data_IF_282129030451
#
_entry.id   IF_282129030451
#
_cell.length_a   1.000
_cell.length_b   1.000
_cell.length_c   1.000
_cell.angle_alpha   90.00
_cell.angle_beta   90.00
_cell.angle_gamma   90.00
#
_symmetry.space_group_name_H-M   'P 1'
#
loop_
_entity.id
_entity.type
_entity.pdbx_description
1 polymer ?
#
# COMPACT_ATOMS: atom_id res chain seq x y z
N UNK A 1 -15.47 19.79 -11.57
CA UNK A 1 -14.00 20.15 -11.78
C UNK A 1 -13.31 19.24 -11.32
N UNK A 2 -12.66 19.00 -11.91
CA UNK A 2 -11.54 17.69 -11.12
C UNK A 2 -9.96 18.88 -10.91
N UNK A 3 -9.53 18.87 -9.67
CA UNK A 3 -8.73 19.91 -9.44
C UNK A 3 -7.79 19.36 -9.43
N UNK A 4 -7.39 17.82 -10.20
CA UNK A 4 -6.26 17.92 -10.79
C UNK A 4 -5.86 16.59 -11.03
N UNK A 5 -4.96 15.72 -12.31
CA UNK A 5 -5.52 14.86 -13.25
C UNK A 5 -5.04 13.39 -12.90
N UNK A 6 -5.59 12.54 -12.69
CA UNK A 6 -5.18 11.03 -12.55
C UNK A 6 -3.94 11.13 -13.93
N UNK A 7 -2.85 10.78 -13.56
CA UNK A 7 -2.13 10.29 -14.40
C UNK A 7 -1.46 8.53 -14.00
N UNK A 8 -1.58 8.29 -12.99
CA UNK A 8 -1.05 7.29 -12.72
C UNK A 8 -1.82 6.00 -13.73
N UNK A 9 -1.00 4.96 -14.43
CA UNK A 9 -1.40 4.08 -14.96
C UNK A 9 -0.50 2.39 -14.63
N UNK A 10 -1.10 1.48 -13.83
CA UNK A 10 -0.31 0.97 -13.34
C UNK A 10 0.16 -0.45 -14.47
N UNK A 11 -0.15 -0.70 -15.55
CA UNK A 11 -0.09 -1.40 -16.93
C UNK A 11 1.46 -1.02 -17.69
N UNK A 12 1.77 0.65 -17.21
CA UNK A 12 2.25 1.34 -17.90
C UNK A 12 3.79 0.88 -17.42
N UNK A 13 3.76 0.54 -16.47
CA UNK A 13 5.34 -0.05 -15.32
C UNK A 13 6.41 1.58 -15.53
N UNK A 14 5.86 2.47 -15.25
CA UNK A 14 6.21 3.58 -14.58
C UNK A 14 7.12 3.64 -13.31
N UNK A 15 8.26 3.74 -13.36
CA UNK A 15 8.78 3.71 -11.91
C UNK A 15 9.47 5.17 -11.54
N UNK A 16 9.24 5.99 -11.73
CA UNK A 16 9.50 7.65 -11.44
C UNK A 16 8.67 8.62 -12.31
N UNK A 17 8.53 9.66 -11.78
CA UNK A 17 8.48 10.90 -12.34
C UNK A 17 10.00 11.48 -12.31
N UNK A 18 10.11 12.02 -13.61
CA UNK A 18 11.40 12.56 -14.15
C UNK A 18 11.38 13.92 -14.10
N UNK A 19 11.97 14.75 -12.99
CA UNK A 19 12.03 16.36 -12.12
C UNK A 19 12.91 17.36 -13.78
N UNK A 20 12.02 18.29 -14.14
CA UNK A 20 12.71 19.02 -15.10
C UNK A 20 13.04 20.55 -14.29
N UNK A 21 14.38 20.99 -14.73
CA UNK A 21 14.51 21.92 -13.82
C UNK A 21 14.34 23.22 -14.37
N UNK A 22 13.34 23.38 -15.44
CA UNK A 22 12.51 24.55 -15.93
C UNK A 22 11.40 24.93 -15.31
N UNK A 23 10.36 23.77 -15.17
CA UNK A 23 9.43 24.37 -14.27
C UNK A 23 9.45 23.70 -12.33
N UNK A 24 8.39 23.86 -11.80
CA UNK A 24 8.08 23.06 -10.53
C UNK A 24 7.42 21.92 -10.59
N UNK A 25 7.15 21.23 -9.98
CA UNK A 25 6.59 19.83 -9.87
C UNK A 25 4.87 20.12 -9.75
N UNK A 26 4.36 19.81 -10.89
CA UNK A 26 2.33 19.90 -10.37
C UNK A 26 2.00 18.98 -9.99
N UNK A 27 0.50 19.28 -9.25
CA UNK A 27 -0.27 18.61 -8.19
C UNK A 27 -0.04 16.98 -8.93
N UNK A 28 -0.46 16.71 -10.30
CA UNK A 28 -0.69 15.20 -10.83
C UNK A 28 0.85 14.38 -10.94
N UNK A 29 1.84 15.37 -11.13
CA UNK A 29 3.48 14.66 -10.88
C UNK A 29 3.62 14.09 -9.48
N UNK A 30 3.42 14.98 -8.35
CA UNK A 30 3.08 14.13 -7.37
C UNK A 30 2.32 13.40 -6.78
N UNK A 31 0.97 13.37 -7.03
CA UNK A 31 -0.05 12.52 -6.90
C UNK A 31 0.66 10.39 -7.56
N UNK A 32 1.22 11.10 -9.11
CA UNK A 32 1.38 10.26 -9.67
C UNK A 32 3.04 9.47 -8.71
N UNK A 33 3.63 10.23 -8.56
CA UNK A 33 4.87 9.46 -7.52
C UNK A 33 4.51 8.70 -6.48
N UNK A 34 3.38 9.50 -6.05
CA UNK A 34 2.92 8.78 -4.70
C UNK A 34 2.39 7.35 -4.87
N UNK A 35 1.47 6.98 -5.61
CA UNK A 35 1.03 6.09 -6.50
C UNK A 35 1.68 5.25 -6.92
N UNK A 36 2.90 5.23 -7.76
CA UNK A 36 3.93 4.61 -8.14
C UNK A 36 4.36 4.01 -6.84
N UNK A 37 4.89 4.77 -5.98
CA UNK A 37 5.18 3.74 -4.59
C UNK A 37 4.31 3.02 -3.85
N UNK A 38 3.60 3.41 -3.90
CA UNK A 38 2.06 2.24 -3.57
C UNK A 38 2.23 1.26 -3.93
N UNK A 39 2.02 1.60 -5.18
CA UNK A 39 1.84 -0.26 -6.04
C UNK A 39 3.12 -0.98 -5.66
N UNK A 40 4.77 -0.02 -5.90
CA UNK A 40 5.42 -0.79 -5.77
C UNK A 40 5.45 -1.68 -4.66
N UNK A 41 4.97 -0.68 -3.27
CA UNK A 41 4.98 -1.34 -1.97
C UNK A 41 4.10 -2.64 -1.90
N UNK A 42 3.00 -2.43 -2.61
CA UNK A 42 1.83 -3.53 -2.67
C UNK A 42 2.65 -4.61 -3.38
N UNK A 43 3.09 -4.19 -4.50
CA UNK A 43 3.55 -5.55 -5.26
C UNK A 43 4.53 -6.50 -4.74
N UNK A 44 5.22 -5.73 -3.90
CA UNK A 44 6.71 -6.72 -3.37
C UNK A 44 5.42 -7.03 -1.80
N UNK A 45 4.91 -6.63 -1.16
CA UNK A 45 4.11 -7.40 -0.52
C UNK A 45 3.32 -8.53 -0.50
N UNK A 46 2.59 -8.42 -1.60
CA UNK A 46 1.51 -9.26 -2.22
C UNK A 46 2.54 -10.55 -2.65
N UNK A 47 3.87 -10.15 -3.10
CA UNK A 47 4.67 -11.26 -3.37
C UNK A 47 5.14 -12.06 -2.26
N UNK A 48 5.08 -11.04 -1.20
CA UNK A 48 6.04 -11.92 -0.06
C UNK A 48 4.62 -12.10 1.18
N UNK A 49 3.67 -11.84 1.22
CA UNK A 49 2.32 -12.12 1.82
C UNK A 49 1.39 -12.53 0.89
N UNK A 50 0.46 -13.84 1.81
CA UNK A 50 -0.60 -13.89 1.19
C UNK A 50 -1.39 -12.34 1.84
N UNK A 51 -2.54 -12.20 0.96
CA UNK A 51 -3.97 -11.85 1.39
C UNK A 51 -4.20 -12.46 3.15
N UNK A 52 -4.43 -11.61 3.41
CA UNK A 52 -4.69 -12.15 5.22
C UNK A 52 -3.78 -13.00 6.46
N UNK A 53 -2.47 -12.62 5.75
CA UNK A 53 -1.46 -13.13 6.10
C UNK A 53 -1.33 -12.63 7.59
N UNK A 54 -1.12 -13.42 8.73
CA UNK A 54 -1.10 -12.39 10.11
C UNK A 54 0.67 -12.54 9.87
N UNK A 55 0.88 -10.96 10.42
CA UNK A 55 2.07 -10.45 10.43
C UNK A 55 2.77 -10.79 11.34
N UNK A 56 2.04 -10.53 12.61
CA UNK A 56 2.35 -10.97 14.53
C UNK A 56 1.59 -10.43 14.80
N UNK A 57 1.36 -11.51 16.48
CA UNK A 57 0.27 -11.52 17.32
C UNK A 57 -1.64 -12.27 17.05
N UNK A 58 -2.22 -11.73 17.14
CA UNK A 58 -3.69 -12.35 16.81
C UNK A 58 -3.47 -14.25 17.61
N UNK A 59 -2.82 -14.21 18.26
CA UNK A 59 -1.95 -15.56 18.78
C UNK A 59 -3.89 -16.00 20.14
N UNK A 60 -4.38 -17.37 19.59
CA UNK A 60 -5.86 -17.25 20.27
C UNK A 60 -5.67 -17.94 21.53
N UNK A 61 -5.85 -17.74 23.24
CA UNK A 61 -6.25 -17.42 23.74
C UNK A 61 -7.15 -18.48 24.59
N UNK A 62 -7.52 -19.47 24.93
CA UNK A 62 -8.88 -20.39 24.97
C UNK A 62 -8.52 -20.57 27.06
N UNK A 63 -9.76 -19.89 27.49
CA UNK A 63 -10.06 -20.04 28.77
C UNK A 63 -11.44 -20.09 29.11
N UNK A 64 -11.81 -21.64 29.35
CA UNK A 64 -13.33 -22.31 29.82
C UNK A 64 -13.99 -22.22 28.09
N UNK A 65 -14.71 -21.33 27.61
CA UNK A 65 -15.97 -21.26 27.03
C UNK A 65 -15.67 -19.70 25.97
N UNK A 66 -14.68 -19.40 26.24
CA UNK A 66 -14.06 -17.96 25.97
C UNK A 66 -12.91 -18.18 25.08
N UNK A 67 -13.23 -17.70 23.99
CA UNK A 67 -11.64 -17.47 23.09
C UNK A 67 -11.26 -15.66 22.83
N UNK A 68 -10.15 -15.73 23.25
CA UNK A 68 -10.01 -14.49 23.16
C UNK A 68 -8.64 -14.34 22.32
N UNK A 69 -7.91 -13.15 21.34
CA UNK A 69 -7.62 -13.23 20.68
C UNK A 69 -6.66 -11.94 21.10
N UNK A 70 -4.83 -12.31 21.29
CA UNK A 70 -4.01 -10.75 21.47
C UNK A 70 -4.04 -9.78 20.37
N UNK A 71 -3.65 -8.51 21.07
CA UNK A 71 -3.57 -7.79 19.91
C UNK A 71 -2.52 -7.94 18.59
N UNK A 72 -2.47 -7.64 17.62
CA UNK A 72 -1.97 -8.01 16.42
C UNK A 72 -2.00 -7.44 15.39
N UNK A 73 -1.38 -7.89 13.94
CA UNK A 73 -1.21 -7.15 12.73
C UNK A 73 -1.43 -7.90 11.37
N UNK A 74 -2.51 -7.71 10.52
CA UNK A 74 -2.32 -8.55 9.36
C UNK A 74 -2.37 -7.29 8.15
N UNK A 75 -1.94 -8.53 7.62
CA UNK A 75 -1.55 -7.72 5.41
C UNK A 75 -3.05 -7.97 4.72
N UNK A 76 -3.85 -6.76 4.64
CA UNK A 76 -4.81 -6.64 3.65
C UNK A 76 -4.60 -5.58 2.83
N UNK A 77 -5.02 -5.57 1.60
CA UNK A 77 -4.96 -5.17 0.62
C UNK A 77 -3.46 -4.19 0.05
N UNK A 78 -2.60 -4.65 0.16
CA UNK A 78 -1.44 -4.23 0.10
C UNK A 78 -1.18 -3.20 1.10
N UNK A 79 -1.52 -3.68 1.78
CA UNK A 79 -1.15 -2.90 3.51
C UNK A 79 -1.30 -3.30 4.94
N UNK A 80 -0.55 -3.30 5.59
CA UNK A 80 -0.40 -3.49 7.12
C UNK A 80 -1.30 -2.77 8.55
N UNK A 81 -1.98 -3.60 8.69
CA UNK A 81 -3.20 -3.13 9.81
C UNK A 81 -3.22 -3.67 10.58
#
# INVERSE_FOLDING_TARGET
MSISRDTFDPAKNYKRVRYHQDRDLLDSELNEQQDITISERKKLADLLFREGAIIGGLVPQVSANVVTLSVGVVYIDGHIE
#
